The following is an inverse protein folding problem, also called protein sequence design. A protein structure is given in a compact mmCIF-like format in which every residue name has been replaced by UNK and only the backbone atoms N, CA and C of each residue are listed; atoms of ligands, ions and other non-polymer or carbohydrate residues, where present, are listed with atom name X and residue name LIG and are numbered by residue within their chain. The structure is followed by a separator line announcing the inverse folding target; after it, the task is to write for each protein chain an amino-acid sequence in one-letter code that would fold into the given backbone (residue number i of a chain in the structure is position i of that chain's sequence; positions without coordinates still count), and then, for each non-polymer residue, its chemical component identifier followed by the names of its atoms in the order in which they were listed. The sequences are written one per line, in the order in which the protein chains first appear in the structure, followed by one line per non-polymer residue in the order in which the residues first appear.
data_IF_327586773964
#
_entry.id   IF_327586773964
#
_cell.length_a   1.000
_cell.length_b   1.000
_cell.length_c   1.000
_cell.angle_alpha   90.00
_cell.angle_beta   90.00
_cell.angle_gamma   90.00
#
_symmetry.space_group_name_H-M   'P 1'
#
loop_
_entity.id
_entity.type
_entity.pdbx_description
1 polymer ?
#
# COMPACT_ATOMS: atom_id res chain seq x y z
N UNK A 1 7.63 29.25 35.56
CA UNK A 1 8.33 27.51 36.02
C UNK A 1 7.20 26.76 35.19
N UNK A 2 7.32 25.54 34.50
CA UNK A 2 6.57 24.64 34.21
C UNK A 2 6.95 23.41 35.53
N UNK A 3 5.64 23.69 36.36
CA UNK A 3 5.57 22.48 37.20
C UNK A 3 4.80 21.17 36.75
N UNK A 4 5.78 19.81 36.63
CA UNK A 4 5.55 19.15 36.37
C UNK A 4 4.38 18.51 37.23
N UNK A 5 3.61 17.07 36.80
CA UNK A 5 2.44 16.41 37.74
C UNK A 5 3.50 15.52 38.72
N UNK A 6 2.52 15.89 40.21
CA UNK A 6 3.60 15.23 40.95
C UNK A 6 2.80 13.52 41.26
N UNK A 7 3.14 13.11 42.42
CA UNK A 7 2.55 11.64 42.89
C UNK A 7 1.49 11.90 43.67
N UNK A 8 0.89 12.86 43.43
CA UNK A 8 -0.48 13.27 44.14
C UNK A 8 -1.30 13.51 43.44
N UNK A 9 -0.98 13.82 42.16
CA UNK A 9 -2.06 14.23 41.03
C UNK A 9 -3.07 12.91 40.25
N UNK A 10 -4.34 13.43 41.05
CA UNK A 10 -4.94 12.29 40.44
C UNK A 10 -4.97 12.59 38.70
N UNK A 11 -5.31 11.19 38.65
CA UNK A 11 -5.88 10.89 36.99
C UNK A 11 -7.12 10.02 36.81
N UNK A 12 -8.13 10.82 35.74
CA UNK A 12 -9.73 10.74 35.92
C UNK A 12 -9.95 10.16 34.20
N UNK A 13 -10.33 9.69 33.87
CA UNK A 13 -10.93 9.49 32.06
C UNK A 13 -13.02 10.24 32.44
N UNK A 14 -12.78 11.95 32.29
CA UNK A 14 -14.58 12.56 32.66
C UNK A 14 -14.01 13.62 31.38
N UNK A 15 -13.18 13.71 31.19
CA UNK A 15 -13.56 14.73 29.80
C UNK A 15 -13.79 14.55 28.56
N UNK A 16 -15.28 14.67 28.63
CA UNK A 16 -16.27 14.40 27.17
C UNK A 16 -15.83 15.54 26.25
N UNK A 17 -15.01 16.45 26.18
CA UNK A 17 -14.65 17.07 25.90
C UNK A 17 -13.95 17.25 24.66
N UNK A 18 -12.61 16.37 25.11
CA UNK A 18 -11.83 15.67 24.10
C UNK A 18 -11.92 14.77 23.04
N UNK A 19 -11.33 15.57 21.50
CA UNK A 19 -11.97 14.71 20.75
C UNK A 19 -10.46 14.02 20.37
N UNK A 20 -9.65 12.85 20.76
CA UNK A 20 -8.69 11.77 20.98
C UNK A 20 -7.80 11.91 19.72
N UNK A 21 -8.27 11.93 18.67
CA UNK A 21 -7.52 12.11 17.41
C UNK A 21 -8.35 12.95 16.30
N UNK A 22 -8.19 14.46 16.77
CA UNK A 22 -9.19 15.49 16.06
C UNK A 22 -8.30 15.83 14.68
N UNK A 23 -7.26 15.42 14.39
CA UNK A 23 -6.31 15.34 13.29
C UNK A 23 -7.09 14.50 12.18
N UNK A 24 -7.86 13.37 12.25
CA UNK A 24 -8.62 12.50 11.44
C UNK A 24 -9.80 13.20 10.63
N UNK A 25 -9.97 14.75 11.00
CA UNK A 25 -10.63 15.27 10.23
C UNK A 25 -10.45 15.77 8.70
N UNK A 26 -8.54 15.87 8.54
CA UNK A 26 -8.34 16.03 6.97
C UNK A 26 -8.86 14.80 6.52
N UNK A 27 -8.82 13.23 7.17
CA UNK A 27 -8.88 12.09 5.87
C UNK A 27 -10.52 12.18 5.75
N UNK A 28 -11.01 12.27 7.09
CA UNK A 28 -12.48 12.66 7.41
C UNK A 28 -12.99 13.37 6.18
N UNK A 29 -12.61 14.26 5.51
CA UNK A 29 -12.96 15.49 5.02
C UNK A 29 -12.61 14.88 3.48
N UNK A 30 -11.73 14.35 3.58
CA UNK A 30 -11.23 13.56 2.18
C UNK A 30 -12.31 12.67 1.54
N UNK A 31 -12.38 11.59 2.09
CA UNK A 31 -13.05 10.81 2.26
C UNK A 31 -14.93 11.02 2.26
N UNK A 32 -15.33 12.22 2.18
CA UNK A 32 -16.07 12.51 2.10
C UNK A 32 -16.34 13.10 0.69
N UNK A 33 -15.09 14.42 0.26
CA UNK A 33 -14.87 14.55 -0.66
C UNK A 33 -15.62 13.51 -1.85
N UNK A 34 -14.31 12.41 -1.36
CA UNK A 34 -14.14 11.24 -2.74
C UNK A 34 -15.40 10.18 -2.58
N UNK A 35 -16.61 10.61 -1.67
CA UNK A 35 -17.91 10.25 -1.42
C UNK A 35 -17.25 8.51 -0.97
N UNK A 36 -16.66 8.07 0.11
CA UNK A 36 -16.01 6.95 0.37
C UNK A 36 -17.52 6.23 0.90
N UNK A 37 -18.09 6.32 1.26
CA UNK A 37 -19.42 5.92 2.39
C UNK A 37 -20.52 5.32 1.38
N UNK A 38 -21.17 6.31 0.16
CA UNK A 38 -21.58 6.06 -0.71
C UNK A 38 -21.08 5.37 -1.56
N UNK A 39 -19.77 5.46 -2.36
CA UNK A 39 -19.93 4.27 -2.92
C UNK A 39 -19.23 2.53 -2.52
N UNK A 40 -19.25 2.60 -1.10
CA UNK A 40 -19.32 1.47 -0.43
C UNK A 40 -20.94 0.54 -0.23
N UNK A 41 -21.97 2.22 0.01
CA UNK A 41 -23.39 1.47 0.17
C UNK A 41 -23.72 1.28 -1.17
N UNK A 42 -23.37 1.62 -2.36
CA UNK A 42 -24.21 1.77 -3.76
C UNK A 42 -23.58 0.07 -3.78
N UNK A 43 -21.92 -0.49 -3.72
CA UNK A 43 -21.43 -1.65 -4.01
C UNK A 43 -21.79 -2.58 -3.34
N UNK A 44 -21.36 -3.03 -1.97
CA UNK A 44 -21.66 -4.15 -1.79
C UNK A 44 -22.74 -4.21 -0.97
N UNK A 45 -23.98 -5.22 -1.65
CA UNK A 45 -24.75 -5.28 -1.14
C UNK A 45 -24.70 -7.24 -0.49
N UNK A 46 -24.13 -7.14 0.66
CA UNK A 46 -24.43 -8.54 1.97
C UNK A 46 -25.93 -9.16 1.76
N UNK A 47 -27.16 -8.65 1.91
CA UNK A 47 -28.40 -9.42 1.29
C UNK A 47 -28.72 -9.44 2.58
N UNK A 48 -29.56 -10.57 3.33
CA UNK A 48 -30.07 -10.26 4.63
C UNK A 48 -29.16 -11.05 5.50
N UNK A 49 -27.86 -11.13 5.34
CA UNK A 49 -26.62 -11.36 6.30
C UNK A 49 -26.68 -10.97 7.64
N UNK A 50 -26.18 -11.48 8.93
CA UNK A 50 -26.40 -10.76 9.95
C UNK A 50 -24.88 -9.56 9.99
N UNK A 51 -25.00 -7.89 9.91
CA UNK A 51 -23.94 -7.37 9.88
C UNK A 51 -24.31 -6.47 8.41
N UNK A 52 -25.18 -6.71 7.96
CA UNK A 52 -25.64 -6.29 6.39
C UNK A 52 -25.76 -4.84 6.21
N UNK A 53 -26.57 -4.74 7.22
CA UNK A 53 -26.80 -2.71 7.33
C UNK A 53 -25.63 -1.55 7.36
N UNK A 54 -26.03 -0.58 6.91
CA UNK A 54 -25.26 0.45 6.77
C UNK A 54 -23.18 -0.06 6.55
N UNK A 55 -23.16 -0.79 5.66
CA UNK A 55 -21.93 -0.80 5.04
C UNK A 55 -20.83 0.03 4.83
N UNK A 56 -21.57 0.97 4.44
CA UNK A 56 -20.23 2.10 4.56
C UNK A 56 -19.98 2.70 5.97
N UNK A 57 -20.55 2.72 6.52
CA UNK A 57 -20.34 3.27 8.15
C UNK A 57 -19.48 2.31 8.84
N UNK A 58 -19.35 1.42 8.31
CA UNK A 58 -18.72 -0.19 9.05
C UNK A 58 -17.21 0.58 8.01
N UNK A 59 -17.50 0.37 6.89
CA UNK A 59 -16.28 0.32 6.03
C UNK A 59 -15.48 1.61 6.98
N UNK A 60 -16.23 2.66 6.93
CA UNK A 60 -15.63 4.38 7.84
C UNK A 60 -14.94 3.63 9.06
N UNK A 61 -15.79 3.28 9.39
CA UNK A 61 -14.94 2.95 10.89
C UNK A 61 -13.72 2.26 11.12
N UNK A 62 -13.83 1.12 9.96
CA UNK A 62 -12.38 0.40 9.95
C UNK A 62 -11.50 1.14 9.07
N UNK A 63 -11.75 2.16 8.44
CA UNK A 63 -11.01 2.92 7.73
C UNK A 63 -10.14 4.12 8.37
N UNK A 64 -10.87 4.72 9.37
CA UNK A 64 -10.59 5.48 10.36
C UNK A 64 -9.80 5.09 11.39
N UNK A 65 -9.92 3.61 12.14
CA UNK A 65 -9.17 3.00 13.35
C UNK A 65 -7.67 2.82 12.18
N UNK A 66 -7.93 2.15 11.07
CA UNK A 66 -6.64 1.77 10.80
C UNK A 66 -5.86 3.02 9.87
N UNK A 67 -6.38 4.07 10.16
CA UNK A 67 -5.11 5.44 9.80
C UNK A 67 -4.18 5.76 10.93
N UNK A 68 -5.08 5.02 12.40
CA UNK A 68 -4.21 5.43 13.16
C UNK A 68 -3.71 4.02 13.95
N UNK A 69 -3.51 3.17 12.95
CA UNK A 69 -2.66 2.14 13.15
C UNK A 69 -3.20 0.84 13.69
N UNK A 70 -4.67 0.65 13.58
CA UNK A 70 -5.63 -0.56 13.96
C UNK A 70 -5.06 -1.58 13.46
N UNK A 71 -4.58 -2.84 14.01
CA UNK A 71 -4.12 -3.71 13.17
C UNK A 71 -5.11 -5.16 13.20
N UNK A 72 -6.10 -4.80 14.68
CA UNK A 72 -6.85 -5.50 15.29
C UNK A 72 -8.57 -5.29 14.65
N UNK A 73 -9.50 -5.39 15.31
CA UNK A 73 -10.64 -5.51 15.32
C UNK A 73 -11.21 -4.74 16.57
N UNK A 74 -10.49 -5.14 17.74
CA UNK A 74 -10.67 -4.25 19.41
C UNK A 74 -10.13 -2.51 19.06
N UNK A 75 -9.32 -2.62 18.71
CA UNK A 75 -8.11 -0.89 18.32
C UNK A 75 -9.48 -0.01 17.85
N UNK A 76 -10.32 -0.48 16.91
CA UNK A 76 -11.62 0.61 16.95
C UNK A 76 -12.52 0.83 17.60
N UNK A 77 -12.06 0.47 18.95
CA UNK A 77 -12.59 0.94 20.08
C UNK A 77 -12.41 2.64 20.56
N UNK A 78 -11.20 2.78 20.14
CA UNK A 78 -11.06 3.98 20.33
C UNK A 78 -11.03 4.96 20.06
N UNK A 79 -12.11 4.91 18.34
CA UNK A 79 -12.80 5.67 17.92
C UNK A 79 -13.92 6.06 18.75
N UNK A 80 -14.24 5.46 19.82
CA UNK A 80 -15.41 5.65 20.67
C UNK A 80 -15.74 6.42 21.83
N UNK A 81 -13.90 6.92 21.99
CA UNK A 81 -13.60 7.56 22.63
C UNK A 81 -13.52 9.47 22.96
N UNK A 82 -14.10 9.72 24.31
CA UNK A 82 -14.55 11.32 23.86
C UNK A 82 -15.67 11.64 22.84
N UNK A 83 -15.28 12.87 22.26
CA UNK A 83 -16.03 13.58 20.94
C UNK A 83 -15.67 12.85 19.81
N UNK A 84 -14.90 11.83 19.54
CA UNK A 84 -14.46 11.96 18.07
C UNK A 84 -15.11 11.20 17.10
N UNK A 85 -16.48 11.00 17.52
CA UNK A 85 -17.76 10.60 16.38
C UNK A 85 -18.05 11.82 16.40
N UNK A 86 -17.96 13.60 16.46
CA UNK A 86 -17.92 14.87 16.13
C UNK A 86 -17.11 15.19 14.89
N UNK A 87 -15.82 14.66 14.76
CA UNK A 87 -14.86 14.74 13.86
C UNK A 87 -15.33 13.93 12.65
N UNK A 88 -15.41 12.54 13.12
CA UNK A 88 -16.51 11.44 12.17
C UNK A 88 -17.72 12.00 11.25
N UNK A 89 -18.14 12.83 12.16
CA UNK A 89 -19.74 12.76 12.04
C UNK A 89 -20.35 11.48 11.52
N UNK A 90 -20.23 10.94 12.30
CA UNK A 90 -20.87 9.54 12.50
C UNK A 90 -20.18 8.75 13.71
N UNK A 91 -21.58 7.93 14.57
CA UNK A 91 -21.41 6.90 15.59
C UNK A 91 -20.21 6.12 14.91
N UNK A 92 -18.89 5.61 16.03
CA UNK A 92 -17.93 4.28 15.45
C UNK A 92 -18.94 3.19 15.94
N UNK A 93 -18.96 1.97 14.77
CA UNK A 93 -19.20 0.97 14.99
C UNK A 93 -18.77 0.33 16.13
N UNK A 94 -19.32 -0.58 17.27
CA UNK A 94 -18.74 -1.53 18.08
C UNK A 94 -18.03 -2.53 17.17
N UNK A 95 -16.85 -2.82 18.09
CA UNK A 95 -15.74 -3.91 17.56
C UNK A 95 -16.44 -5.07 16.99
N UNK A 96 -17.53 -5.94 18.32
CA UNK A 96 -18.32 -7.07 17.73
C UNK A 96 -19.67 -6.61 16.53
N UNK A 97 -19.86 -5.68 16.35
CA UNK A 97 -20.46 -5.10 15.26
C UNK A 97 -19.91 -5.26 13.88
N UNK A 98 -18.83 -4.70 14.09
CA UNK A 98 -17.67 -4.97 13.00
C UNK A 98 -17.01 -6.71 12.30
N UNK A 99 -16.44 -7.12 13.59
CA UNK A 99 -16.40 -8.63 13.39
C UNK A 99 -17.52 -9.24 12.51
N UNK A 100 -18.34 -9.31 13.15
CA UNK A 100 -19.86 -9.87 12.50
C UNK A 100 -20.30 -9.33 10.98
N UNK A 101 -19.90 -7.88 10.37
CA UNK A 101 -19.87 -7.35 9.63
C UNK A 101 -18.65 -8.05 8.51
N UNK A 102 -17.50 -8.21 8.84
CA UNK A 102 -16.78 -8.68 8.15
C UNK A 102 -16.75 -10.47 7.56
N UNK A 103 -17.08 -11.12 8.91
CA UNK A 103 -17.56 -12.53 8.41
C UNK A 103 -18.76 -12.81 7.62
N UNK A 104 -19.81 -11.64 7.19
CA UNK A 104 -20.38 -12.11 5.99
C UNK A 104 -20.05 -11.75 4.36
N UNK A 105 -18.71 -11.38 4.30
CA UNK A 105 -18.82 -11.26 3.21
C UNK A 105 -18.18 -12.82 2.46
N UNK A 106 -18.54 -13.22 1.11
CA UNK A 106 -17.75 -14.71 0.60
C UNK A 106 -17.08 -13.59 -0.52
N UNK A 107 -16.52 -14.54 -1.40
CA UNK A 107 -15.64 -14.01 -2.73
C UNK A 107 -16.72 -12.80 -3.17
N UNK A 108 -17.78 -13.09 -3.57
CA UNK A 108 -18.54 -12.02 -4.50
C UNK A 108 -18.37 -10.35 -3.88
N UNK A 109 -19.09 -10.78 -2.51
CA UNK A 109 -18.69 -9.32 -1.97
C UNK A 109 -17.28 -8.65 -1.46
N UNK A 110 -16.27 -9.40 -1.69
CA UNK A 110 -14.99 -9.25 -1.63
C UNK A 110 -14.70 -8.03 -3.00
N UNK A 111 -15.06 -8.97 -3.88
CA UNK A 111 -15.01 -8.19 -5.66
C UNK A 111 -16.37 -7.04 -5.52
N UNK A 112 -17.33 -6.91 -4.89
CA UNK A 112 -17.93 -5.70 -5.13
C UNK A 112 -16.77 -4.35 -3.48
N UNK A 113 -16.02 -4.87 -2.85
CA UNK A 113 -15.16 -3.98 -2.64
C UNK A 113 -13.78 -3.50 -2.85
N UNK A 114 -13.55 -4.38 -3.44
CA UNK A 114 -12.31 -4.13 -4.42
C UNK A 114 -12.81 -3.08 -5.75
N UNK A 115 -14.17 -3.33 -6.53
CA UNK A 115 -14.14 -2.33 -7.55
C UNK A 115 -14.53 -0.48 -6.23
N UNK A 116 -15.14 -0.96 -5.15
CA UNK A 116 -14.79 0.29 -4.32
C UNK A 116 -13.57 0.82 -4.25
N UNK A 117 -12.54 0.30 -4.08
CA UNK A 117 -10.72 0.49 -4.35
C UNK A 117 -10.56 1.54 -5.44
N UNK A 118 -11.21 0.27 -6.59
CA UNK A 118 -10.98 1.25 -7.79
C UNK A 118 -11.46 2.46 -8.23
N UNK A 119 -12.77 2.60 -7.68
CA UNK A 119 -13.82 3.65 -8.24
C UNK A 119 -12.89 4.82 -7.16
N UNK A 120 -12.16 4.72 -6.22
CA UNK A 120 -11.80 5.57 -5.05
C UNK A 120 -10.42 6.22 -5.70
N UNK A 121 -9.83 5.30 -6.28
CA UNK A 121 -8.95 5.59 -7.11
C UNK A 121 -9.24 6.35 -7.96
N UNK A 122 -9.89 6.22 -9.17
CA UNK A 122 -10.20 7.03 -10.09
C UNK A 122 -11.04 8.85 -9.54
N UNK A 123 -11.50 8.65 -8.51
CA UNK A 123 -12.25 9.67 -7.91
C UNK A 123 -11.01 10.92 -7.32
N UNK A 124 -10.19 10.06 -6.85
CA UNK A 124 -8.75 10.43 -6.17
C UNK A 124 -7.91 11.29 -7.19
N UNK A 125 -7.75 10.27 -8.32
CA UNK A 125 -6.52 10.53 -9.16
C UNK A 125 -7.04 11.98 -10.15
N UNK A 126 -8.87 12.24 -10.44
CA UNK A 126 -9.29 13.22 -10.58
C UNK A 126 -9.66 14.47 -9.99
N UNK A 127 -9.37 13.83 -9.01
CA UNK A 127 -8.85 15.48 -7.57
C UNK A 127 -7.67 15.98 -7.65
N UNK A 128 -7.02 15.66 -8.43
CA UNK A 128 -4.88 15.81 -8.45
C UNK A 128 -4.08 14.90 -8.06
N UNK A 129 -4.26 13.85 -7.32
CA UNK A 129 -3.41 12.54 -7.23
C UNK A 129 -3.14 11.82 -8.23
N UNK A 130 -3.97 12.06 -9.26
CA UNK A 130 -3.35 10.99 -10.58
C UNK A 130 -2.13 11.08 -11.24
N UNK A 131 -1.54 10.42 -12.06
CA UNK A 131 -0.43 10.56 -13.15
C UNK A 131 -0.61 11.27 -14.17
N UNK A 132 -2.00 11.49 -14.50
CA UNK A 132 -1.88 12.32 -15.86
C UNK A 132 -1.55 11.67 -17.76
N UNK A 133 -1.08 12.80 -18.21
CA UNK A 133 -0.42 12.56 -19.08
C UNK A 133 1.39 12.06 -18.84
N UNK A 134 1.47 11.65 -17.34
CA UNK A 134 3.07 11.29 -17.29
C UNK A 134 2.88 9.78 -17.37
N UNK A 135 4.42 9.83 -17.31
CA UNK A 135 4.55 7.99 -17.18
C UNK A 135 3.83 7.49 -15.81
N UNK A 136 3.69 6.33 -15.90
CA UNK A 136 2.61 5.18 -14.73
C UNK A 136 3.92 4.03 -14.48
N UNK A 137 4.47 4.53 -13.47
CA UNK A 137 5.69 3.24 -12.94
C UNK A 137 4.47 2.64 -11.74
N UNK A 138 4.60 1.46 -12.13
CA UNK A 138 3.76 0.36 -11.34
C UNK A 138 4.71 -0.72 -10.79
N UNK A 139 4.96 -0.83 -9.67
CA UNK A 139 6.25 -2.06 -9.19
C UNK A 139 4.58 -2.96 -8.21
N UNK A 140 4.73 -4.41 -8.78
CA UNK A 140 4.25 -5.80 -8.26
C UNK A 140 5.07 -6.78 -7.95
N UNK A 141 4.74 -7.05 -6.46
CA UNK A 141 5.10 -7.92 -5.54
C UNK A 141 3.91 -9.04 -4.81
N UNK A 142 4.64 -9.75 -4.11
CA UNK A 142 3.73 -10.56 -3.27
C UNK A 142 4.35 -10.56 -2.05
N UNK A 143 3.83 -10.78 -0.92
CA UNK A 143 4.62 -11.08 0.32
C UNK A 143 3.49 -12.28 1.13
N UNK A 144 4.48 -12.73 2.11
CA UNK A 144 3.65 -13.49 3.24
C UNK A 144 2.86 -12.66 3.81
N UNK A 145 1.71 -13.06 4.42
CA UNK A 145 1.07 -12.02 5.47
C UNK A 145 1.10 -13.42 6.58
N UNK A 146 1.98 -13.53 7.77
CA UNK A 146 1.76 -14.14 8.64
C UNK A 146 1.24 -14.42 9.41
N UNK A 147 0.17 -15.68 10.08
CA UNK A 147 -0.58 -15.55 10.89
C UNK A 147 0.12 -16.60 11.86
N UNK A 148 -0.10 -17.01 13.01
CA UNK A 148 -0.50 -17.70 14.52
C UNK A 148 -1.15 -18.95 14.15
N UNK A 149 -2.72 -18.51 14.28
CA UNK A 149 -2.98 -19.57 14.97
C UNK A 149 -3.14 -20.55 13.43
N UNK A 150 -3.17 -21.66 13.21
CA UNK A 150 -3.44 -22.91 12.59
C UNK A 150 -4.71 -23.22 11.67
N UNK A 151 -5.47 -23.06 12.17
CA UNK A 151 -7.43 -22.87 11.77
C UNK A 151 -7.56 -21.78 10.79
N UNK A 152 -6.49 -21.04 10.68
CA UNK A 152 -7.14 -20.42 9.59
C UNK A 152 -7.29 -20.21 8.48
N UNK A 153 -8.76 -19.97 8.22
CA UNK A 153 -9.30 -20.79 6.31
C UNK A 153 -8.34 -20.31 5.69
N UNK A 154 -7.93 -21.27 4.70
CA UNK A 154 -6.76 -20.69 3.63
C UNK A 154 -5.15 -20.52 3.82
N UNK A 155 -5.08 -20.06 5.44
CA UNK A 155 -3.59 -19.86 5.47
C UNK A 155 -2.58 -21.17 4.88
N UNK A 156 -1.91 -21.53 4.74
CA UNK A 156 -0.74 -22.28 4.50
C UNK A 156 0.69 -21.89 4.31
N UNK A 157 1.47 -23.07 4.06
CA UNK A 157 2.77 -23.20 4.43
C UNK A 157 3.16 -22.71 2.76
N UNK A 158 4.13 -21.85 3.06
CA UNK A 158 4.57 -21.15 1.19
C UNK A 158 6.07 -21.95 1.55
N UNK A 159 6.90 -20.83 0.08
CA UNK A 159 8.37 -21.13 0.07
C UNK A 159 9.24 -20.81 0.88
N UNK A 160 8.69 -19.96 2.09
CA UNK A 160 9.07 -19.09 2.96
C UNK A 160 9.06 -20.34 4.21
N UNK A 161 8.06 -21.53 4.26
CA UNK A 161 7.91 -22.24 5.28
C UNK A 161 7.29 -21.18 6.58
N UNK A 162 6.75 -20.17 6.40
CA UNK A 162 5.80 -19.86 7.52
C UNK A 162 4.15 -19.62 7.22
N UNK A 163 3.58 -19.90 8.23
CA UNK A 163 1.89 -20.25 7.82
C UNK A 163 1.92 -18.71 7.84
N UNK A 164 0.88 -18.37 6.57
CA UNK A 164 -0.03 -17.14 6.58
C UNK A 164 -0.85 -17.19 4.86
N UNK A 165 -1.31 -16.09 4.56
CA UNK A 165 -1.64 -15.83 3.60
C UNK A 165 -0.39 -15.70 2.09
N UNK A 166 -0.86 -15.42 1.30
CA UNK A 166 0.57 -14.82 0.02
C UNK A 166 -0.62 -13.85 -0.83
N UNK A 167 -0.85 -12.26 -0.35
CA UNK A 167 -1.08 -11.63 -1.27
C UNK A 167 -0.55 -11.07 -2.55
N UNK A 168 -1.02 -10.89 -3.62
CA UNK A 168 -0.39 -10.03 -4.48
C UNK A 168 -1.17 -8.53 -4.30
N UNK A 169 0.07 -7.51 -4.82
CA UNK A 169 0.09 -6.32 -4.73
C UNK A 169 0.50 -5.66 -5.68
N UNK A 170 -0.25 -4.60 -6.07
CA UNK A 170 0.37 -3.50 -7.07
C UNK A 170 0.65 -2.10 -6.42
N UNK A 171 1.66 -1.17 -6.62
CA UNK A 171 2.24 0.31 -6.10
C UNK A 171 1.97 0.73 -6.98
N UNK A 172 2.13 2.27 -7.19
CA UNK A 172 2.45 2.74 -7.65
C UNK A 172 3.81 3.59 -7.34
N UNK A 173 4.60 3.66 -7.67
CA UNK A 173 5.61 3.86 -7.15
C UNK A 173 6.36 5.17 -6.78
N UNK A 174 5.98 6.14 -7.44
CA UNK A 174 6.43 7.79 -7.03
C UNK A 174 5.43 7.99 -5.88
N UNK A 175 4.30 7.53 -5.53
CA UNK A 175 2.96 7.77 -4.81
C UNK A 175 3.30 6.95 -3.26
N UNK A 176 3.65 6.07 -4.02
CA UNK A 176 3.46 4.93 -2.89
C UNK A 176 1.94 3.97 -2.41
N UNK A 177 1.17 4.59 -3.14
CA UNK A 177 -0.37 4.35 -3.19
C UNK A 177 -0.95 3.06 -3.94
N UNK A 178 -1.75 1.68 -3.27
CA UNK A 178 -2.08 0.63 -3.76
C UNK A 178 -2.84 0.43 -4.83
N UNK A 179 -2.58 0.49 -6.19
CA UNK A 179 -3.25 0.05 -7.06
C UNK A 179 -4.59 -0.88 -7.30
N UNK A 180 -3.74 -1.96 -7.11
CA UNK A 180 -4.53 -3.52 -6.42
C UNK A 180 -4.03 -4.44 -5.75
N UNK A 181 -4.94 -5.25 -5.20
CA UNK A 181 -4.69 -6.40 -4.64
C UNK A 181 -5.18 -7.08 -3.55
N UNK A 182 -4.90 -8.66 -3.80
CA UNK A 182 -5.43 -9.38 -4.31
C UNK A 182 -4.72 -10.64 -3.07
N UNK A 183 -5.59 -10.96 -1.46
CA UNK A 183 -5.61 -11.75 -1.07
C UNK A 183 -5.50 -12.83 -1.63
N UNK A 184 -4.67 -14.12 -1.65
CA UNK A 184 -4.28 -15.60 -1.67
C UNK A 184 -4.20 -16.68 -0.64
N UNK A 185 -4.13 -18.12 -1.05
CA UNK A 185 -3.97 -18.71 -0.10
C UNK A 185 -2.72 -18.94 -0.08
N UNK A 186 -1.97 -19.42 1.33
CA UNK A 186 -0.57 -19.59 1.43
C UNK A 186 -0.11 -20.13 0.46
N UNK A 187 -0.40 -21.61 0.37
CA UNK A 187 0.03 -22.35 -0.48
C UNK A 187 0.05 -21.51 -1.79
N UNK A 188 0.12 -20.48 -2.33
CA UNK A 188 -0.33 -20.34 -3.53
C UNK A 188 1.28 -19.70 -4.16
N UNK A 189 1.57 -20.21 -5.19
CA UNK A 189 2.77 -19.66 -5.82
C UNK A 189 2.71 -18.12 -6.43
N UNK A 190 4.03 -17.40 -6.51
CA UNK A 190 3.27 -16.40 -7.23
C UNK A 190 2.94 -15.97 -8.70
N UNK A 191 3.13 -17.02 -9.96
CA UNK A 191 2.75 -16.99 -10.92
C UNK A 191 1.28 -17.38 -10.83
N UNK A 192 0.40 -18.43 -10.00
CA UNK A 192 -0.63 -18.30 -10.02
C UNK A 192 -2.07 -17.58 -10.18
N UNK A 193 -2.70 -17.07 -10.95
CA UNK A 193 -3.26 -15.96 -11.00
C UNK A 193 -2.80 -14.46 -11.38
N UNK A 194 -1.36 -14.61 -11.39
CA UNK A 194 -0.29 -13.07 -11.90
C UNK A 194 -1.46 -12.62 -12.95
N UNK A 195 -1.64 -13.49 -14.39
CA UNK A 195 -2.08 -12.45 -15.44
C UNK A 195 -2.99 -12.10 -15.48
N UNK A 196 -4.15 -12.56 -14.66
CA UNK A 196 -5.46 -12.19 -13.94
C UNK A 196 -5.49 -11.04 -13.43
N UNK A 197 -4.67 -10.99 -12.23
CA UNK A 197 -4.10 -9.70 -11.63
C UNK A 197 -3.46 -8.66 -12.57
N UNK A 198 -2.77 -8.91 -13.78
CA UNK A 198 -2.29 -7.87 -13.96
C UNK A 198 -3.15 -7.31 -14.89
N UNK A 199 -3.67 -7.93 -15.63
CA UNK A 199 -5.27 -8.06 -16.30
C UNK A 199 -6.24 -6.61 -15.44
N UNK A 200 -6.56 -7.03 -14.63
CA UNK A 200 -7.23 -6.50 -13.71
C UNK A 200 -6.95 -4.79 -13.09
N UNK A 201 -5.44 -4.65 -12.84
CA UNK A 201 -4.51 -3.97 -13.11
C UNK A 201 -4.31 -2.79 -13.91
N UNK A 202 -4.51 -3.35 -15.23
CA UNK A 202 -4.47 -2.33 -16.23
C UNK A 202 -5.78 -1.76 -16.66
N UNK A 203 -6.41 -2.43 -16.57
CA UNK A 203 -7.55 -1.80 -16.91
C UNK A 203 -8.26 -1.08 -15.87
N UNK A 204 -8.13 -1.43 -14.58
CA UNK A 204 -8.13 -0.03 -13.25
C UNK A 204 -7.67 0.88 -13.67
N UNK A 205 -5.94 1.08 -14.26
CA UNK A 205 -5.17 2.11 -13.76
C UNK A 205 -5.52 2.83 -15.16
N UNK A 206 -5.96 2.17 -16.35
CA UNK A 206 -6.30 3.27 -17.40
C UNK A 206 -7.95 3.70 -17.44
N UNK A 207 -8.83 3.43 -16.63
CA UNK A 207 -10.01 3.13 -16.14
C UNK A 207 -9.81 4.85 -15.24
N UNK A 208 -9.08 4.43 -14.40
CA UNK A 208 -8.69 5.71 -13.42
C UNK A 208 -8.23 7.00 -14.17
N UNK A 209 -7.76 6.92 -15.52
CA UNK A 209 -7.12 7.91 -15.92
C UNK A 209 -5.94 8.50 -16.38
N UNK A 210 -4.98 6.86 -16.13
CA UNK A 210 -3.79 6.55 -16.77
C UNK A 210 -3.59 7.20 -18.07
N UNK A 211 -3.20 7.91 -19.01
CA UNK A 211 -2.91 8.36 -20.34
C UNK A 211 -1.43 8.15 -20.83
N UNK A 212 -0.45 8.41 -19.99
CA UNK A 212 1.00 7.91 -20.54
C UNK A 212 1.43 6.64 -20.59
N UNK A 213 2.73 6.24 -20.66
CA UNK A 213 3.24 5.62 -20.27
C UNK A 213 3.24 4.42 -19.53
N UNK A 214 2.68 3.25 -19.42
CA UNK A 214 2.82 1.99 -18.22
C UNK A 214 4.46 1.45 -18.25
N UNK A 215 5.06 1.52 -16.80
CA UNK A 215 6.15 0.87 -16.94
C UNK A 215 6.09 -0.23 -15.70
N UNK A 216 5.95 -1.26 -16.06
CA UNK A 216 5.72 -2.43 -15.06
C UNK A 216 6.61 -3.22 -14.62
N UNK A 217 6.92 -3.24 -13.29
CA UNK A 217 8.48 -3.26 -12.81
C UNK A 217 8.14 -4.90 -11.88
N UNK A 218 8.43 -6.12 -11.98
CA UNK A 218 8.43 -6.93 -10.92
C UNK A 218 9.70 -8.08 -10.46
N UNK A 219 9.30 -8.53 -9.72
CA UNK A 219 10.54 -9.88 -9.17
C UNK A 219 10.16 -11.06 -10.59
N UNK A 220 11.78 -11.97 -9.73
CA UNK A 220 11.21 -13.03 -10.93
C UNK A 220 9.90 -14.18 -10.41
N UNK A 221 9.46 -13.89 -9.02
CA UNK A 221 7.78 -14.37 -9.22
C UNK A 221 6.73 -14.45 -10.40
N UNK A 222 7.00 -13.06 -11.30
CA UNK A 222 5.82 -13.04 -12.18
C UNK A 222 6.51 -12.91 -13.65
N UNK A 223 7.62 -13.51 -13.83
CA UNK A 223 8.54 -14.34 -14.73
C UNK A 223 7.70 -15.50 -15.50
N UNK A 224 6.50 -14.97 -16.73
CA UNK A 224 5.75 -15.89 -17.07
C UNK A 224 5.32 -15.38 -18.58
N UNK A 225 5.61 -16.00 -19.71
CA UNK A 225 5.34 -16.25 -21.22
C UNK A 225 4.03 -15.77 -21.20
N UNK A 226 2.96 -15.81 -20.43
CA UNK A 226 1.34 -14.99 -20.46
C UNK A 226 1.63 -13.66 -20.14
N UNK A 227 2.23 -13.45 -18.79
CA UNK A 227 1.96 -12.15 -18.82
C UNK A 227 2.89 -11.07 -18.95
N UNK A 228 4.69 -11.32 -20.00
CA UNK A 228 4.90 -11.00 -20.87
C UNK A 228 4.11 -10.58 -22.10
N UNK A 229 3.73 -11.67 -22.77
CA UNK A 229 2.94 -11.35 -23.97
C UNK A 229 1.61 -10.56 -23.74
N UNK A 230 1.21 -10.49 -22.56
CA UNK A 230 -0.38 -9.17 -22.41
C UNK A 230 0.54 -7.83 -22.18
N UNK A 231 1.75 -7.81 -21.74
CA UNK A 231 2.08 -6.65 -21.31
C UNK A 231 2.84 -5.88 -22.81
N UNK A 232 3.34 -6.80 -23.39
CA UNK A 232 3.23 -6.64 -25.00
C UNK A 232 2.11 -6.18 -25.79
N UNK A 233 1.00 -6.78 -25.76
CA UNK A 233 -0.19 -6.96 -26.27
C UNK A 233 -1.22 -5.44 -25.92
N UNK A 234 -1.05 -4.96 -24.60
CA UNK A 234 -1.18 -3.69 -23.50
C UNK A 234 -0.26 -2.47 -24.31
N UNK A 235 0.97 -2.79 -24.66
CA UNK A 235 1.81 -1.80 -25.19
C UNK A 235 2.40 -1.13 -23.57
N UNK A 236 3.15 -1.86 -23.01
CA UNK A 236 3.12 -1.42 -21.77
C UNK A 236 4.78 -2.27 -21.89
N UNK A 237 5.61 -1.02 -21.29
CA UNK A 237 6.98 -1.37 -21.04
C UNK A 237 7.09 -1.65 -19.82
N UNK A 238 8.04 -3.19 -19.77
CA UNK A 238 7.73 -4.30 -17.96
C UNK A 238 9.53 -3.91 -18.07
N UNK A 239 10.11 -4.53 -16.89
CA UNK A 239 11.03 -4.87 -16.30
C UNK A 239 10.92 -5.95 -15.43
N UNK A 240 11.24 -7.29 -15.75
CA UNK A 240 10.88 -8.16 -14.50
C UNK A 240 12.30 -9.06 -14.30
N UNK A 241 12.17 -9.38 -13.39
CA UNK A 241 13.24 -10.18 -12.57
C UNK A 241 13.28 -11.18 -13.25
N UNK A 242 14.66 -12.24 -13.26
CA UNK A 242 14.39 -13.56 -13.97
C UNK A 242 15.25 -14.29 -12.72
N UNK A 243 14.57 -15.83 -12.86
CA UNK A 243 15.12 -16.87 -11.80
C UNK A 243 16.63 -17.81 -12.23
N UNK A 244 17.46 -17.21 -11.95
CA UNK A 244 18.82 -18.22 -11.90
C UNK A 244 18.63 -19.79 -12.26
N UNK A 245 18.31 -19.80 -13.39
CA UNK A 245 17.75 -21.34 -14.13
C UNK A 245 19.01 -21.29 -14.88
N UNK A 246 19.03 -22.97 -15.57
CA UNK A 246 20.43 -23.54 -15.60
C UNK A 246 20.31 -23.04 -17.29
N UNK A 247 19.49 -22.90 -17.60
CA UNK A 247 19.51 -21.95 -19.30
C UNK A 247 19.91 -20.74 -19.26
N UNK A 248 19.25 -19.83 -18.06
CA UNK A 248 20.09 -18.31 -17.72
C UNK A 248 21.15 -17.98 -17.71
N UNK A 249 21.99 -19.32 -16.58
CA UNK A 249 23.24 -19.13 -16.37
C UNK A 249 24.29 -19.38 -17.35
N UNK A 250 23.82 -20.48 -18.33
CA UNK A 250 24.45 -20.95 -19.35
C UNK A 250 24.56 -19.42 -20.32
N UNK A 251 23.33 -18.73 -20.42
CA UNK A 251 22.94 -17.04 -21.40
C UNK A 251 24.51 -16.38 -20.77
N UNK A 252 24.36 -15.93 -20.14
CA UNK A 252 25.31 -15.38 -18.90
C UNK A 252 26.45 -15.54 -18.96
N UNK A 253 27.23 -16.76 -18.89
CA UNK A 253 28.43 -17.56 -18.89
C UNK A 253 29.03 -17.08 -20.71
N UNK A 254 28.13 -16.58 -21.62
CA UNK A 254 28.60 -16.59 -22.63
C UNK A 254 28.91 -15.25 -22.85
N UNK A 255 28.29 -14.23 -22.35
CA UNK A 255 28.91 -12.56 -21.96
C UNK A 255 30.07 -12.96 -22.11
N UNK A 256 31.05 -12.16 -22.68
CA UNK A 256 32.41 -11.84 -23.04
C UNK A 256 32.67 -11.06 -21.73
N UNK A 257 33.98 -11.38 -20.93
CA UNK A 257 34.41 -10.17 -20.83
C UNK A 257 34.50 -8.34 -20.93
N UNK A 258 35.13 -8.08 -22.00
CA UNK A 258 34.92 -6.98 -22.98
C UNK A 258 33.56 -6.40 -22.95
N UNK A 259 32.40 -6.88 -22.53
CA UNK A 259 31.41 -6.57 -22.59
C UNK A 259 30.59 -5.91 -21.50
N UNK A 260 31.27 -6.25 -20.29
CA UNK A 260 30.78 -5.81 -18.64
C UNK A 260 31.53 -4.64 -18.73
N UNK A 261 30.45 -3.34 -18.28
CA UNK A 261 30.92 -2.21 -18.24
C UNK A 261 30.83 -1.67 -16.15
N UNK A 262 31.75 -1.21 -15.89
CA UNK A 262 31.29 -0.82 -14.16
C UNK A 262 30.25 0.16 -13.89
N UNK A 263 29.75 0.21 -13.22
CA UNK A 263 28.50 1.02 -12.69
C UNK A 263 28.89 2.14 -11.51
N UNK A 264 28.67 3.41 -12.04
CA UNK A 264 29.77 4.54 -11.55
C UNK A 264 29.42 4.77 -9.72
N UNK A 265 28.19 4.57 -9.83
CA UNK A 265 27.41 5.02 -8.35
C UNK A 265 27.20 3.92 -7.90
N UNK A 266 27.87 2.93 -7.46
CA UNK A 266 27.84 1.60 -6.68
C UNK A 266 28.26 2.10 -5.72
N UNK A 267 27.53 1.51 -4.11
CA UNK A 267 28.32 1.81 -2.90
C UNK A 267 29.35 0.65 -2.60
N UNK A 268 30.95 1.87 -2.07
CA UNK A 268 32.05 1.43 -1.63
C UNK A 268 32.40 0.29 -1.24
N UNK A 269 31.44 -0.71 -1.00
CA UNK A 269 31.06 -1.59 -0.22
C UNK A 269 31.24 -2.82 -1.51
N UNK A 270 31.49 -2.63 -2.47
CA UNK A 270 31.65 -3.56 -3.32
C UNK A 270 31.77 -3.12 -5.07
N UNK A 271 32.20 -4.14 -5.76
CA UNK A 271 32.34 -3.46 -7.14
C UNK A 271 31.17 -4.24 -8.30
N UNK A 272 30.38 -3.27 -8.89
CA UNK A 272 29.22 -3.39 -9.45
C UNK A 272 29.25 -3.42 -11.02
N UNK A 273 29.20 -4.34 -11.90
CA UNK A 273 29.19 -4.32 -13.44
C UNK A 273 28.03 -4.78 -13.96
N UNK A 274 27.46 -4.32 -15.48
CA UNK A 274 26.35 -4.93 -16.18
C UNK A 274 27.10 -4.74 -17.07
N UNK A 275 26.27 -6.30 -17.83
CA UNK A 275 26.18 -6.55 -19.06
C UNK A 275 24.70 -6.69 -19.76
N UNK A 276 24.58 -6.81 -21.35
CA UNK A 276 23.36 -7.04 -21.55
C UNK A 276 23.31 -8.26 -22.77
N UNK A 277 22.74 -8.85 -22.90
CA UNK A 277 22.41 -10.33 -24.14
C UNK A 277 20.78 -10.49 -24.55
N UNK A 278 20.49 -11.50 -24.55
CA UNK A 278 19.30 -11.69 -25.09
C UNK A 278 19.09 -12.94 -24.63
N UNK A 279 17.32 -13.03 -24.06
CA UNK A 279 16.79 -14.64 -23.58
C UNK A 279 15.55 -15.11 -24.14
N UNK A 280 15.87 -15.97 -25.28
CA UNK A 280 14.86 -16.16 -26.44
C UNK A 280 15.03 -14.43 -27.27
N UNK A 281 13.58 -13.85 -27.44
CA UNK A 281 13.23 -12.63 -28.20
C UNK A 281 13.54 -11.31 -27.32
N UNK A 282 13.72 -11.90 -26.21
CA UNK A 282 13.66 -10.79 -24.93
C UNK A 282 15.05 -10.22 -24.72
N UNK A 283 15.45 -8.75 -24.28
CA UNK A 283 16.50 -8.16 -23.66
C UNK A 283 16.89 -8.50 -22.22
N UNK A 284 17.51 -9.00 -22.14
CA UNK A 284 18.67 -9.38 -20.68
C UNK A 284 19.50 -8.52 -20.49
N UNK A 285 19.34 -7.85 -19.43
CA UNK A 285 20.01 -6.91 -18.85
C UNK A 285 20.78 -7.97 -17.53
N UNK A 286 21.82 -8.00 -17.31
CA UNK A 286 22.89 -8.80 -15.79
C UNK A 286 23.77 -7.88 -15.35
N UNK A 287 22.88 -7.69 -14.13
CA UNK A 287 24.05 -7.07 -13.14
C UNK A 287 25.15 -8.12 -12.55
N UNK A 288 26.31 -8.45 -12.66
CA UNK A 288 27.07 -9.16 -11.59
C UNK A 288 27.78 -7.89 -10.45
N UNK A 289 27.45 -8.48 -9.39
CA UNK A 289 28.09 -7.56 -8.05
C UNK A 289 29.33 -8.76 -6.79
N UNK A 290 30.53 -7.91 -6.85
CA UNK A 290 31.57 -8.51 -6.11
C UNK A 290 31.17 -8.05 -4.77
N UNK A 291 31.43 -8.66 -4.01
CA UNK A 291 31.13 -7.66 -2.64
C UNK A 291 32.66 -8.12 -2.27
N UNK A 292 33.72 -6.67 -0.86
CA UNK A 292 34.46 -6.86 -0.53
C UNK A 292 34.41 -7.66 0.64
N UNK A 293 35.32 -8.67 1.01
CA UNK A 293 35.45 -9.46 2.29
C UNK A 293 35.40 -8.28 3.27
N UNK A 294 34.06 -8.60 4.39
CA UNK A 294 35.09 -7.88 5.38
C UNK A 294 35.43 -8.25 6.16
N UNK A 295 35.86 -9.85 6.30
CA UNK A 295 36.40 -10.61 6.96
C UNK A 295 37.45 -11.25 6.40
N UNK A 296 38.81 -11.16 6.76
CA UNK A 296 39.95 -11.76 5.95
C UNK A 296 40.00 -13.05 5.47
N UNK A 297 38.76 -13.85 5.29
CA UNK A 297 38.99 -15.17 5.28
C UNK A 297 39.53 -14.84 3.63
N UNK A 298 40.65 -15.33 3.30
CA UNK A 298 40.84 -15.26 1.63
C UNK A 298 39.77 -16.43 0.94
N UNK A 299 39.06 -15.49 0.37
CA UNK A 299 38.16 -16.40 -1.03
C UNK A 299 39.38 -16.65 -2.21
N UNK A 300 39.57 -17.75 -2.43
CA UNK A 300 40.58 -18.35 -3.05
C UNK A 300 40.00 -18.09 -4.73
N UNK A 301 38.73 -17.95 -4.87
CA UNK A 301 38.24 -16.89 -6.37
C UNK A 301 36.97 -16.22 -6.33
N UNK A 302 37.41 -14.75 -6.45
CA UNK A 302 36.82 -14.05 -6.79
C UNK A 302 35.11 -14.23 -7.22
N UNK A 303 34.19 -14.59 -6.55
CA UNK A 303 32.62 -15.06 -6.67
C UNK A 303 31.33 -13.72 -7.18
N UNK A 304 31.04 -13.65 -8.15
CA UNK A 304 30.51 -12.95 -9.03
C UNK A 304 29.06 -13.24 -8.30
N UNK A 305 28.37 -12.47 -7.81
CA UNK A 305 26.81 -12.83 -7.80
C UNK A 305 25.96 -12.03 -8.71
N UNK A 306 25.33 -12.79 -9.61
CA UNK A 306 24.55 -12.07 -10.70
C UNK A 306 23.05 -12.07 -10.16
N UNK A 307 22.28 -10.84 -11.26
CA UNK A 307 21.24 -10.46 -11.10
C UNK A 307 20.81 -10.12 -12.48
N UNK A 308 19.53 -10.80 -12.48
CA UNK A 308 19.21 -10.49 -14.28
C UNK A 308 17.86 -9.87 -14.47
N UNK A 309 17.44 -9.31 -15.21
CA UNK A 309 16.23 -9.08 -15.31
C UNK A 309 15.89 -8.65 -17.21
N UNK A 310 14.71 -9.36 -17.52
CA UNK A 310 14.11 -8.72 -18.83
C UNK A 310 13.24 -7.57 -19.27
N UNK A 311 13.14 -7.02 -20.10
CA UNK A 311 13.33 -5.89 -20.40
C UNK A 311 12.59 -5.51 -22.22
N UNK A 312 11.71 -5.19 -22.42
CA UNK A 312 11.29 -4.45 -24.05
C UNK A 312 11.65 -2.86 -23.89
N UNK A 313 12.04 -2.45 -23.04
CA UNK A 313 13.06 -0.88 -23.02
C UNK A 313 13.97 -1.31 -23.63
N UNK A 314 14.36 0.21 -24.55
CA UNK A 314 15.59 0.47 -25.52
C UNK A 314 16.68 1.03 -24.65
N UNK A 315 16.07 2.17 -23.81
CA UNK A 315 17.36 3.16 -23.48
C UNK A 315 18.34 2.40 -23.23
N UNK A 316 19.68 2.86 -22.32
CA UNK A 316 20.97 2.52 -21.94
C UNK A 316 20.72 1.47 -20.79
N UNK A 317 21.37 0.45 -20.66
CA UNK A 317 21.19 -0.53 -19.69
C UNK A 317 21.44 0.04 -18.57
N UNK A 318 22.45 0.98 -17.87
CA UNK A 318 22.62 1.75 -17.01
C UNK A 318 21.92 2.56 -16.48
N UNK A 319 20.82 3.27 -17.30
CA UNK A 319 19.51 3.72 -16.96
C UNK A 319 18.63 2.47 -16.71
N UNK A 320 18.11 1.93 -17.53
CA UNK A 320 17.34 0.75 -17.58
C UNK A 320 17.54 -0.08 -15.84
N UNK A 321 19.10 -0.92 -15.50
CA UNK A 321 18.50 -1.46 -14.27
C UNK A 321 18.92 0.01 -13.45
N UNK A 322 19.65 0.88 -13.04
CA UNK A 322 19.08 2.06 -12.28
C UNK A 322 17.34 2.23 -11.38
N UNK A 323 16.81 2.02 -12.51
CA UNK A 323 15.44 2.18 -12.33
C UNK A 323 14.71 0.50 -11.86
N UNK A 324 15.11 -0.26 -12.66
CA UNK A 324 15.03 -1.65 -12.03
C UNK A 324 14.83 -1.68 -10.35
N UNK A 325 16.27 -1.21 -10.01
CA UNK A 325 16.42 -1.58 -8.64
C UNK A 325 15.35 -0.63 -7.53
N UNK A 326 14.97 0.27 -8.30
CA UNK A 326 13.91 1.00 -7.54
C UNK A 326 12.93 0.12 -7.20
N UNK A 327 12.24 -0.84 -7.60
CA UNK A 327 11.58 -2.08 -7.47
C UNK A 327 11.10 -2.04 -5.75
N UNK A 328 12.76 -2.07 -5.38
CA UNK A 328 12.36 -2.03 -3.52
C UNK A 328 11.74 -1.16 -2.83
N UNK A 329 11.38 -0.75 -3.83
CA UNK A 329 10.06 0.45 -3.11
C UNK A 329 9.23 0.25 -2.75
N UNK A 330 8.53 -0.75 -3.62
CA UNK A 330 7.38 -1.68 -3.01
C UNK A 330 7.25 -2.54 -1.69
N UNK A 331 8.40 -3.07 -1.22
CA UNK A 331 8.94 -2.84 0.22
C UNK A 331 8.56 -2.23 1.24
N UNK A 332 8.79 -1.23 0.74
CA UNK A 332 8.39 0.10 1.91
C UNK A 332 6.97 -0.02 2.12
N UNK A 333 6.13 -0.39 0.86
CA UNK A 333 4.45 -0.11 1.06
C UNK A 333 3.82 -1.13 1.87
N UNK A 334 4.76 -2.16 1.55
CA UNK A 334 4.26 -3.96 1.99
C UNK A 334 4.76 -3.65 3.74
N UNK A 335 5.67 -3.11 4.39
CA UNK A 335 6.29 -2.43 5.29
C UNK A 335 5.12 -1.45 6.12
N UNK A 336 4.63 -0.74 5.22
CA UNK A 336 3.76 0.61 6.10
C UNK A 336 2.44 0.03 6.07
N UNK A 337 2.04 -1.30 5.31
CA UNK A 337 0.66 -2.03 5.78
C UNK A 337 0.72 -2.94 6.55
N UNK A 338 2.05 -4.12 6.44
CA UNK A 338 2.48 -4.25 7.95
C UNK A 338 2.17 -3.72 9.13
N UNK A 339 2.90 -2.71 9.60
CA UNK A 339 2.85 -1.78 10.34
C UNK A 339 2.02 -1.38 10.44
N UNK A 340 0.63 -1.45 9.90
CA UNK A 340 -0.74 -1.00 10.09
C UNK A 340 -1.90 -2.34 10.44
N UNK A 341 -2.85 -2.01 9.47
CA UNK A 341 -3.80 -3.40 9.17
C UNK A 341 -3.38 -4.78 8.90
N UNK A 342 -2.18 -4.76 8.34
CA UNK A 342 -1.79 -5.68 7.68
C UNK A 342 -1.02 -6.60 8.71
N UNK A 343 -0.64 -6.08 9.97
CA UNK A 343 0.17 -7.01 10.80
C UNK A 343 -0.62 -8.18 11.76
N UNK A 344 -1.76 -8.00 11.48
CA UNK A 344 -2.74 -9.38 11.77
C UNK A 344 -4.31 -9.60 10.84
N UNK A 345 -4.28 -10.37 10.68
CA UNK A 345 -5.57 -11.29 9.81
C UNK A 345 -6.67 -11.79 10.96
N UNK A 346 -7.60 -10.56 11.46
CA UNK A 346 -8.76 -10.97 12.67
C UNK A 346 -9.25 -11.87 12.74
N UNK A 347 -9.52 -12.23 11.18
CA UNK A 347 -10.25 -13.52 11.12
C UNK A 347 -9.79 -14.93 11.18
N UNK A 348 -10.78 -16.03 11.93
CA UNK A 348 -10.49 -17.07 10.81
C UNK A 348 -11.14 -17.45 9.57
N UNK A 349 -12.10 -16.22 9.23
CA UNK A 349 -12.26 -16.84 7.75
C UNK A 349 -11.72 -15.88 6.69
N UNK A 350 -11.58 -16.90 5.84
CA UNK A 350 -10.38 -15.86 4.46
C UNK A 350 -11.31 -15.11 3.98
N UNK A 351 -12.50 -14.92 3.72
CA UNK A 351 -13.63 -14.21 3.09
C UNK A 351 -13.05 -12.63 3.91
N UNK A 352 -13.55 -12.96 4.97
CA UNK A 352 -13.42 -11.91 6.15
C UNK A 352 -11.99 -11.11 6.01
N UNK A 353 -10.62 -12.06 6.31
CA UNK A 353 -9.36 -11.37 6.05
C UNK A 353 -9.47 -10.59 4.59
N UNK A 354 -9.84 -11.42 3.20
CA UNK A 354 -10.11 -11.08 1.77
C UNK A 354 -10.50 -9.13 2.07
N UNK A 355 -11.39 -8.99 2.79
CA UNK A 355 -12.16 -7.52 3.03
C UNK A 355 -11.38 -6.94 3.79
N UNK A 356 -10.74 -7.31 5.00
CA UNK A 356 -9.91 -6.56 5.59
C UNK A 356 -9.11 -6.35 5.03
N UNK A 357 -7.79 -6.71 4.45
CA UNK A 357 -7.11 -6.31 3.07
C UNK A 357 -7.50 -5.51 2.08
N UNK A 358 -8.51 -5.50 1.68
CA UNK A 358 -8.94 -4.40 0.90
C UNK A 358 -9.10 -3.31 1.67
N UNK A 359 -9.80 -3.07 2.54
CA UNK A 359 -10.28 -1.75 3.23
C UNK A 359 -8.49 -1.87 4.33
N UNK A 360 -7.94 -2.15 4.44
CA UNK A 360 -6.45 -1.63 4.77
C UNK A 360 -5.55 -0.85 3.78
N UNK A 361 -6.20 -1.67 2.78
CA UNK A 361 -5.69 -0.41 1.40
C UNK A 361 -6.38 0.56 0.89
N UNK A 362 -7.81 0.29 1.19
CA UNK A 362 -8.58 2.38 1.03
C UNK A 362 -7.63 3.03 2.26
N UNK A 363 -7.66 2.78 3.84
CA UNK A 363 -7.02 3.33 4.48
C UNK A 363 -5.62 3.76 4.09
N UNK A 364 -4.72 3.15 3.74
CA UNK A 364 -3.13 3.39 3.13
C UNK A 364 -3.58 4.68 2.14
N UNK A 365 -4.53 4.01 1.32
CA UNK A 365 -4.64 5.51 0.25
C UNK A 365 -5.24 6.41 0.52
N UNK A 366 -6.06 6.30 1.39
CA UNK A 366 -6.64 7.70 1.90
C UNK A 366 -5.88 8.25 2.92
N UNK A 367 -4.99 7.83 3.74
CA UNK A 367 -3.72 8.44 3.99
C UNK A 367 -2.78 9.29 2.86
N UNK A 368 -2.66 8.41 2.05
CA UNK A 368 -1.38 9.04 1.06
C UNK A 368 -2.18 10.07 0.31
N UNK A 369 -3.32 9.83 -0.38
CA UNK A 369 -4.32 10.68 -1.20
C UNK A 369 -4.39 12.12 -0.44
N UNK A 370 -3.98 11.97 1.25
CA UNK A 370 -4.17 12.84 2.23
C UNK A 370 -3.14 13.71 2.24
N UNK A 371 -1.83 13.15 1.97
CA UNK A 371 -1.02 13.79 2.09
C UNK A 371 -0.67 14.17 0.51
N UNK A 372 -0.60 13.85 -0.54
CA UNK A 372 -0.13 13.90 -1.99
C UNK A 372 -1.61 15.39 -2.27
N UNK A 373 -2.23 15.41 -1.90
CA UNK A 373 -3.70 16.94 -2.32
C UNK A 373 -3.30 17.87 -1.38
N UNK A 374 -3.15 17.24 0.08
CA UNK A 374 -2.89 18.14 1.52
C UNK A 374 -1.28 18.96 1.06
N UNK A 375 -0.49 18.10 1.64
CA UNK A 375 0.96 18.51 1.39
C UNK A 375 1.90 18.68 0.31
N UNK A 376 2.58 19.67 0.51
CA UNK A 376 3.52 20.49 -0.68
C UNK A 376 4.41 19.47 -0.99
N UNK A 377 4.72 18.59 0.08
CA UNK A 377 6.13 17.53 -0.41
C UNK A 377 5.48 16.22 0.13
N UNK A 378 4.50 15.23 -0.59
CA UNK A 378 3.71 14.68 -0.65
C UNK A 378 4.41 12.96 0.39
N UNK A 379 5.75 12.95 0.24
CA UNK A 379 6.07 11.48 0.28
C UNK A 379 6.80 11.21 1.87
N UNK A 380 6.03 11.26 2.63
CA UNK A 380 6.24 10.58 4.23
C UNK A 380 6.04 9.38 4.00
N UNK A 381 6.48 8.60 5.12
CA UNK A 381 6.10 7.48 4.96
C UNK A 381 4.26 7.19 6.61
N UNK A 382 3.95 6.10 6.45
CA UNK A 382 2.55 6.47 6.65
C UNK A 382 2.37 6.51 8.00
N UNK A 383 3.37 5.94 8.75
CA UNK A 383 3.37 6.09 10.30
C UNK A 383 4.09 7.78 10.62
N UNK A 384 4.66 8.58 9.97
CA UNK A 384 4.87 9.64 9.50
C UNK A 384 3.54 10.76 9.82
N UNK A 385 2.65 10.47 8.76
CA UNK A 385 1.85 11.02 8.00
C UNK A 385 0.58 10.56 9.35
N UNK A 386 0.33 9.73 9.80
CA UNK A 386 -0.55 9.54 10.96
C UNK A 386 0.35 10.30 12.93
N UNK A 387 1.50 10.43 12.80
CA UNK A 387 1.51 11.40 13.53
C UNK A 387 1.61 12.75 13.49
N UNK A 388 2.10 13.18 12.46
CA UNK A 388 1.73 14.76 12.05
C UNK A 388 0.68 15.20 12.46
N UNK A 389 -0.42 14.53 11.46
CA UNK A 389 -1.37 14.78 10.69
C UNK A 389 -2.83 14.15 11.82
N UNK A 390 -2.78 13.22 12.28
CA UNK A 390 -3.86 12.02 12.31
C UNK A 390 -4.19 11.98 13.85
N UNK A 391 -2.93 11.49 14.38
CA UNK A 391 -3.26 11.08 16.00
C UNK A 391 -3.01 12.49 16.75
N UNK A 392 -3.19 13.65 16.47
CA UNK A 392 -3.47 14.40 16.61
C UNK A 392 -4.98 14.56 17.55
N UNK A 393 -4.86 15.09 18.98
CA UNK A 393 -5.78 15.42 19.76
C UNK A 393 -6.44 17.06 20.00
N UNK A 394 -7.53 17.07 20.46
CA UNK A 394 -8.18 18.27 20.35
C UNK A 394 -8.69 18.17 21.35
N UNK A 395 -9.95 19.83 21.25
CA UNK A 395 -11.15 20.09 22.01
C UNK A 395 -11.67 20.54 21.26
N UNK A 396 -13.40 20.04 21.13
CA UNK A 396 -14.42 20.44 20.08
C UNK A 396 -15.02 21.92 21.45
N UNK A 397 -15.20 22.58 20.84
CA UNK A 397 -16.27 23.63 21.72
C UNK A 397 -17.56 24.13 20.86
N UNK A 398 -18.56 24.71 21.60
CA UNK A 398 -20.08 25.31 20.51
C UNK A 398 -19.89 26.28 21.51
N UNK A 399 -20.37 27.68 20.46
CA UNK A 399 -21.13 29.06 20.97
C UNK A 399 -21.83 29.25 20.11
N UNK A 400 -23.38 29.51 19.90
CA UNK A 400 -23.49 30.21 19.19
C UNK A 400 -24.17 29.23 17.45
N UNK A 401 -24.38 28.35 17.75
CA UNK A 401 -24.57 27.38 16.17
C UNK A 401 -23.13 27.09 15.44
N UNK A 402 -22.00 27.69 16.25
CA UNK A 402 -20.79 27.48 15.38
C UNK A 402 -19.98 26.68 16.78
N UNK A 403 -18.88 25.86 15.61
CA UNK A 403 -18.25 24.41 16.55
C UNK A 403 -16.95 25.00 16.23
N UNK A 404 -16.18 25.07 17.08
CA UNK A 404 -14.58 25.45 17.04
C UNK A 404 -13.98 23.92 17.21
N UNK A 405 -13.21 23.07 16.39
CA UNK A 405 -11.94 22.81 16.98
C UNK A 405 -10.94 22.94 17.25
N UNK A 406 -10.70 23.29 18.65
CA UNK A 406 -9.00 23.85 19.25
C UNK A 406 -8.31 22.31 19.04
N UNK A 407 -6.71 22.59 18.40
CA UNK A 407 -5.74 21.55 18.17
C UNK A 407 -4.74 22.10 19.64
N UNK A 408 -3.51 21.46 19.36
CA UNK A 408 -2.22 22.02 20.12
C UNK A 408 -1.75 22.79 19.94
N UNK A 409 -1.97 24.46 20.85
CA UNK A 409 -0.71 25.00 20.31
C UNK A 409 0.54 25.25 20.02
N UNK A 410 1.33 25.58 19.33
CA UNK A 410 2.63 25.36 18.61
C UNK A 410 3.34 24.13 18.34
N UNK A 411 2.08 23.13 17.70
CA UNK A 411 2.39 22.27 17.13
C UNK A 411 3.57 22.35 15.38
N UNK A 412 3.93 21.56 15.43
CA UNK A 412 5.42 22.07 14.99
C UNK A 412 4.58 22.05 12.79
N UNK A 413 4.01 21.27 12.91
CA UNK A 413 3.31 21.06 11.45
C UNK A 413 1.82 21.90 11.28
N UNK A 414 1.41 22.94 11.57
CA UNK A 414 0.32 23.29 12.13
C UNK A 414 -0.21 24.09 11.18
N UNK A 415 1.18 24.77 10.04
CA UNK A 415 0.97 25.62 8.85
C UNK A 415 0.49 24.59 7.78
N UNK A 416 1.33 23.36 7.59
CA UNK A 416 0.66 22.15 6.57
C UNK A 416 -0.05 21.37 6.81
N UNK A 417 -0.98 21.72 8.05
CA UNK A 417 -1.94 20.84 8.53
C UNK A 417 -3.32 21.85 8.40
N UNK A 418 -3.45 23.25 8.65
CA UNK A 418 -4.00 24.05 7.96
C UNK A 418 -4.45 23.88 6.09
N UNK A 419 -3.19 24.25 5.25
CA UNK A 419 -3.48 24.09 4.04
C UNK A 419 -3.86 22.94 3.37
N UNK A 420 -3.54 22.10 4.19
CA UNK A 420 -3.83 20.72 3.88
C UNK A 420 -5.77 20.53 3.98
N UNK A 421 -5.70 20.93 5.27
CA UNK A 421 -7.44 21.25 5.20
C UNK A 421 -8.51 21.81 3.93
N UNK A 422 -7.48 23.23 3.80
CA UNK A 422 -8.19 24.47 2.91
C UNK A 422 -7.68 24.14 1.53
N UNK A 423 -6.58 23.06 1.12
CA UNK A 423 -7.10 22.02 -0.08
C UNK A 423 -7.74 21.03 -0.50
N UNK A 424 -8.05 20.14 0.58
CA UNK A 424 -9.21 19.30 0.92
C UNK A 424 -10.55 19.69 1.17
N UNK A 425 -11.13 20.80 1.42
CA UNK A 425 -12.24 21.44 1.43
C UNK A 425 -12.57 21.79 0.32
N UNK A 426 -11.79 22.55 -0.41
CA UNK A 426 -11.81 23.04 -1.70
C UNK A 426 -11.86 21.99 -3.21
N UNK A 427 -11.85 20.64 -2.50
CA UNK A 427 -12.51 20.12 -3.85
C UNK A 427 -13.69 20.09 -4.20
N UNK A 428 -14.31 19.15 -5.32
CA UNK A 428 -15.95 19.30 -5.53
C UNK A 428 -16.02 18.06 -4.87
N UNK A 429 -17.56 17.89 -4.03
CA UNK A 429 -17.89 17.06 -3.63
C UNK A 429 -18.19 15.98 -4.68
N UNK A 430 -17.88 14.77 -4.85
CA UNK A 430 -18.30 13.68 -5.85
C UNK A 430 -19.68 13.55 -5.62
N UNK A 431 -20.19 13.28 -6.74
CA UNK A 431 -21.53 13.18 -7.45
C UNK A 431 -21.55 11.74 -6.80
#
# INVERSE_FOLDING_TARGET
MVHGLSDRSAVVFDDERVVVNAGLVLAVTLGRRLGLEQLVDAAVRLGGRPGASRPGRKVLSLVHAMLLGADSIDDCGVLRSGRTEAVLGHKPMAPSTLGTFLRSFSFGHVRQLDRVLGQLLRRAWAAGAGPGAGRLVIDVDSFVGEVHANAKQGAGYGYTHRLGYHPLLATRADTSEVLHVRLRKGAANTQRGALRFVDELLARVRKAGATGQILLRADSGFWNKKVIARLRERGCRYSIGVTMQRHVSARIALIPETAWQPVADYPDTGVCELAETTLGDQRLIVRRVHLHAQDQQTELFAYWRHFAFITNRTEPAALVDAEHRQHAQVELVIRDLKDQALAHFPSGHYSANSAWTVIACIAHNLGRWTAQIGLPDPTPRAATIRRRLFALPGRLTSSARRQTLHLPARWPWQTDFIEALTRIRALPTAA
#
